data_IF_404195866968
#
_entry.id   IF_404195866968
#
_cell.length_a   1.000
_cell.length_b   1.000
_cell.length_c   1.000
_cell.angle_alpha   90.00
_cell.angle_beta   90.00
_cell.angle_gamma   90.00
#
_symmetry.space_group_name_H-M   'P 1'
#
loop_
_entity.id
_entity.type
_entity.pdbx_description
1 polymer ?
#
# COMPACT_ATOMS: atom_id res chain seq x y z
N UNK A 1 -4.54 -15.92 -11.39
CA UNK A 1 -3.48 -14.47 -10.72
C UNK A 1 -3.85 -13.92 -9.62
N UNK A 2 -2.81 -13.44 -8.56
CA UNK A 2 -3.41 -12.96 -7.47
C UNK A 2 -3.60 -10.91 -8.33
N UNK A 3 -4.99 -10.33 -7.37
CA UNK A 3 -5.16 -9.31 -7.73
C UNK A 3 -4.52 -8.14 -6.66
N UNK A 4 -3.70 -7.51 -7.21
CA UNK A 4 -3.15 -6.69 -6.02
C UNK A 4 -3.28 -4.92 -6.21
N UNK A 5 -3.63 -4.23 -5.52
CA UNK A 5 -2.71 -3.03 -5.63
C UNK A 5 -1.97 -2.25 -4.90
N UNK A 6 -1.28 -1.20 -5.86
CA UNK A 6 -0.44 -0.20 -5.22
C UNK A 6 -0.21 0.78 -4.24
N UNK A 7 0.43 0.96 -3.28
CA UNK A 7 0.15 2.29 -2.38
C UNK A 7 1.41 3.13 -2.61
N UNK A 8 1.01 3.99 -2.75
CA UNK A 8 2.94 5.23 -2.82
C UNK A 8 2.82 6.53 -2.52
N UNK A 9 3.14 7.07 -1.60
CA UNK A 9 3.18 7.89 -0.92
C UNK A 9 4.39 8.62 -1.04
N UNK A 10 4.27 10.08 -1.44
CA UNK A 10 5.69 11.07 -0.94
C UNK A 10 5.10 12.30 0.13
N UNK A 11 6.21 12.58 0.80
CA UNK A 11 5.87 13.89 1.12
C UNK A 11 5.71 15.10 0.18
N UNK A 12 7.24 16.30 0.41
CA UNK A 12 6.89 17.42 -0.69
C UNK A 12 7.10 17.29 -2.41
N UNK A 13 8.74 17.10 -1.76
CA UNK A 13 9.30 17.24 -3.14
C UNK A 13 10.21 16.18 -3.75
N UNK A 14 9.47 14.53 -4.07
CA UNK A 14 10.30 13.82 -3.59
C UNK A 14 10.71 13.51 -5.14
N UNK A 15 11.40 13.10 -5.68
CA UNK A 15 11.61 12.07 -6.94
C UNK A 15 10.92 10.60 -6.55
N UNK A 16 11.15 10.08 -5.35
CA UNK A 16 10.99 8.85 -4.99
C UNK A 16 9.65 8.41 -5.37
N UNK A 17 8.88 9.39 -5.90
CA UNK A 17 7.28 8.51 -6.39
C UNK A 17 7.35 7.58 -7.33
N UNK A 18 8.09 8.19 -8.50
CA UNK A 18 8.31 7.24 -9.82
C UNK A 18 8.85 6.02 -9.41
N UNK A 19 9.86 6.08 -8.54
CA UNK A 19 10.95 5.45 -8.26
C UNK A 19 10.59 3.87 -7.54
N UNK A 20 9.55 4.36 -6.47
CA UNK A 20 8.20 3.29 -5.97
C UNK A 20 7.32 2.69 -6.46
N UNK A 21 6.83 3.04 -7.30
CA UNK A 21 5.86 2.93 -8.38
C UNK A 21 6.09 1.81 -9.71
N UNK A 22 7.45 2.32 -9.88
CA UNK A 22 8.41 1.27 -10.91
C UNK A 22 8.83 0.24 -10.32
N UNK A 23 8.97 0.28 -8.75
CA UNK A 23 9.78 -0.89 -8.24
C UNK A 23 8.62 -1.75 -7.81
N UNK A 24 7.69 -1.32 -7.12
CA UNK A 24 6.41 -2.17 -7.06
C UNK A 24 5.62 -2.89 -8.42
N UNK A 25 5.92 -1.93 -9.39
CA UNK A 25 4.98 -3.11 -10.62
C UNK A 25 5.87 -4.03 -11.01
N UNK A 26 7.36 -3.93 -11.12
CA UNK A 26 8.37 -4.73 -11.18
C UNK A 26 8.59 -6.21 -10.67
N UNK A 27 8.06 -5.43 -9.32
CA UNK A 27 8.08 -7.03 -8.83
C UNK A 27 6.15 -7.44 -8.73
N UNK A 28 5.47 -6.87 -8.68
CA UNK A 28 4.34 -7.22 -9.50
C UNK A 28 4.55 -8.16 -10.56
N UNK A 29 5.66 -7.87 -11.70
CA UNK A 29 5.45 -8.15 -12.93
C UNK A 29 6.02 -9.69 -12.62
N UNK A 30 7.09 -9.69 -11.37
CA UNK A 30 7.93 -11.00 -11.18
C UNK A 30 7.31 -11.71 -10.75
N UNK A 31 6.22 -11.51 -10.00
CA UNK A 31 5.30 -12.55 -9.30
C UNK A 31 4.48 -12.70 -10.14
N UNK A 32 4.03 -12.80 -11.16
CA UNK A 32 2.63 -12.68 -11.92
C UNK A 32 1.50 -11.86 -11.17
N UNK A 33 1.43 -11.33 -10.71
CA UNK A 33 0.28 -10.14 -10.43
C UNK A 33 -0.19 -9.70 -11.08
N UNK A 34 -1.46 -9.24 -10.96
CA UNK A 34 -2.15 -8.29 -11.72
C UNK A 34 -2.14 -7.36 -10.82
N UNK A 35 -1.79 -5.74 -11.29
CA UNK A 35 -2.22 -4.63 -10.42
C UNK A 35 -3.47 -4.25 -11.12
N UNK A 36 -4.34 -4.16 -10.00
CA UNK A 36 -5.93 -3.69 -10.82
C UNK A 36 -5.95 -2.07 -10.40
N UNK A 37 -5.24 -1.39 -9.61
CA UNK A 37 -4.97 -0.16 -9.16
C UNK A 37 -4.00 -0.01 -8.57
N UNK A 38 -3.54 1.48 -8.94
CA UNK A 38 -2.77 2.20 -7.60
C UNK A 38 -2.83 3.09 -7.17
N UNK A 39 -3.00 3.63 -5.77
CA UNK A 39 -3.14 4.77 -5.45
C UNK A 39 -1.96 5.60 -4.92
N UNK A 40 -1.96 6.78 -4.70
CA UNK A 40 -0.90 7.75 -4.68
C UNK A 40 -0.97 8.76 -4.39
N UNK A 41 -0.37 9.51 -3.08
CA UNK A 41 -0.91 10.67 -2.48
C UNK A 41 0.87 11.40 -2.06
N UNK A 42 0.59 12.95 -2.46
CA UNK A 42 1.80 13.96 -1.68
C UNK A 42 1.49 14.35 -0.57
N UNK A 43 1.80 13.75 0.46
CA UNK A 43 0.74 14.00 1.69
C UNK A 43 2.11 14.07 3.13
N UNK A 44 1.95 14.18 4.26
CA UNK A 44 2.81 13.93 5.24
C UNK A 44 2.62 12.65 5.95
N UNK A 45 3.40 11.56 6.43
CA UNK A 45 3.02 10.34 6.91
C UNK A 45 2.59 10.90 8.56
N UNK A 46 2.86 11.64 8.85
CA UNK A 46 2.20 12.28 10.06
C UNK A 46 0.48 12.65 10.20
N UNK A 47 -0.02 12.48 8.54
CA UNK A 47 -1.45 12.56 9.23
C UNK A 47 -2.30 11.62 9.29
N UNK A 48 -3.19 11.46 10.28
CA UNK A 48 -4.24 10.48 10.22
C UNK A 48 -4.81 10.46 8.96
N UNK A 49 -4.99 8.40 9.08
CA UNK A 49 -5.36 7.24 8.12
C UNK A 49 -6.59 8.05 7.31
N UNK A 50 -7.62 9.11 8.39
CA UNK A 50 -9.15 9.37 7.72
C UNK A 50 -8.66 10.88 7.22
N UNK A 51 -7.78 11.45 7.43
CA UNK A 51 -7.43 12.73 6.92
C UNK A 51 -6.19 12.50 5.23
N UNK A 52 -6.31 11.16 5.07
CA UNK A 52 -5.57 10.72 3.72
C UNK A 52 -6.28 9.98 2.88
N UNK A 53 -6.69 10.61 1.61
CA UNK A 53 -7.56 10.39 0.71
C UNK A 53 -7.85 9.00 0.09
N UNK A 54 -6.42 9.75 -0.03
CA UNK A 54 -6.26 8.12 -1.18
C UNK A 54 -6.00 7.06 -0.11
N UNK A 55 -5.70 6.89 0.61
CA UNK A 55 -5.33 5.42 1.94
C UNK A 55 -6.41 5.05 2.00
N UNK A 56 -7.59 6.11 2.01
CA UNK A 56 -8.98 6.07 2.54
C UNK A 56 -9.69 5.16 1.24
N UNK A 57 -9.50 5.72 0.24
CA UNK A 57 -9.74 5.12 -0.99
C UNK A 57 -9.76 3.90 -1.36
N UNK A 58 -8.25 3.42 -1.16
CA UNK A 58 -7.69 2.00 -1.37
C UNK A 58 -8.44 1.01 0.02
N UNK A 59 -8.81 1.72 1.05
CA UNK A 59 -9.15 0.81 1.98
C UNK A 59 -10.84 0.20 1.75
N UNK A 60 -11.02 1.52 1.16
CA UNK A 60 -13.02 1.21 0.40
C UNK A 60 -12.27 -0.11 -0.96
N UNK A 61 -12.08 0.30 -1.73
CA UNK A 61 -11.75 -0.34 -3.09
C UNK A 61 -11.46 -1.71 -2.64
N UNK A 62 -10.27 -2.08 -1.76
CA UNK A 62 -10.00 -3.55 -1.35
C UNK A 62 -11.08 -4.56 -0.84
N UNK A 63 -11.95 -3.73 -0.07
CA UNK A 63 -13.00 -4.22 0.66
C UNK A 63 -14.40 -4.88 -0.43
N UNK A 64 -14.15 -3.44 -1.27
CA UNK A 64 -15.19 -3.78 -2.25
C UNK A 64 -14.72 -4.59 -3.96
N UNK A 65 -13.65 -5.19 -4.06
CA UNK A 65 -13.14 -5.50 -5.01
C UNK A 65 -12.11 -6.96 -5.06
N UNK A 66 -12.18 -7.84 -3.87
CA UNK A 66 -11.43 -9.27 -3.45
C UNK A 66 -9.58 -8.65 -4.14
N UNK A 67 -9.32 -7.90 -3.63
CA UNK A 67 -8.12 -7.80 -3.62
C UNK A 67 -7.32 -8.66 -2.67
N UNK A 68 -6.26 -9.54 -3.58
CA UNK A 68 -4.86 -10.18 -2.51
C UNK A 68 -4.34 -9.94 -1.97
N UNK A 69 -3.31 -8.89 -2.32
CA UNK A 69 -2.82 -8.14 -1.48
C UNK A 69 -2.30 -6.28 -1.68
N UNK A 70 -2.14 -5.83 -1.09
CA UNK A 70 -1.54 -4.57 -0.76
C UNK A 70 -0.16 -4.05 -1.03
N UNK A 71 0.78 -3.55 -2.03
CA UNK A 71 2.01 -3.43 -1.92
C UNK A 71 2.93 -2.38 -1.63
N UNK A 72 3.06 -2.07 -1.02
CA UNK A 72 3.77 -0.61 -0.28
C UNK A 72 5.33 -0.84 -0.67
N UNK A 73 6.04 0.17 -0.68
CA UNK A 73 7.65 0.61 -1.11
C UNK A 73 8.18 0.24 0.66
N UNK A 74 7.97 1.18 1.37
CA UNK A 74 8.36 0.76 3.13
C UNK A 74 7.59 1.11 4.14
N UNK A 75 7.41 0.80 5.29
CA UNK A 75 6.21 0.72 6.68
C UNK A 75 5.77 2.42 6.25
N UNK A 76 6.83 3.43 5.91
CA UNK A 76 6.47 4.69 6.67
C UNK A 76 5.44 5.48 5.57
N UNK A 77 5.86 4.26 4.39
CA UNK A 77 5.03 5.03 2.81
C UNK A 77 2.82 4.73 3.32
N UNK A 78 2.81 3.60 4.32
CA UNK A 78 1.56 3.36 4.96
C UNK A 78 1.44 4.45 5.71
N UNK A 79 1.96 4.72 6.93
CA UNK A 79 1.73 5.73 7.97
C UNK A 79 3.16 6.01 9.05
N UNK A 80 3.46 6.91 9.06
CA UNK A 80 4.45 7.17 10.73
C UNK A 80 4.12 7.00 11.58
N UNK A 81 2.90 6.60 12.25
CA UNK A 81 1.89 6.71 13.19
C UNK A 81 1.85 5.09 13.37
N UNK A 82 2.51 4.57 14.05
CA UNK A 82 2.15 2.96 14.51
C UNK A 82 1.10 2.95 14.89
N UNK A 83 0.43 3.44 15.70
CA UNK A 83 -1.21 2.84 15.85
C UNK A 83 -1.95 3.35 14.56
N UNK A 84 -2.04 3.75 13.90
CA UNK A 84 -2.54 3.94 12.25
C UNK A 84 -1.97 2.73 11.43
N UNK A 85 -0.84 2.47 11.63
CA UNK A 85 -0.43 1.28 10.53
C UNK A 85 -0.70 0.26 11.39
N UNK A 86 -0.50 0.11 12.47
CA UNK A 86 -1.28 -1.37 12.96
C UNK A 86 -2.59 -1.47 12.68
N UNK A 87 -3.43 -0.52 12.94
CA UNK A 87 -4.82 -0.52 12.73
C UNK A 87 -4.69 -0.84 10.99
N UNK A 88 -4.15 -0.50 10.17
CA UNK A 88 -4.17 -0.72 8.64
C UNK A 88 -4.32 -2.26 8.64
N UNK A 89 -2.71 -2.56 8.83
CA UNK A 89 -2.57 -4.01 8.69
C UNK A 89 -4.21 -5.23 9.86
N UNK A 90 -4.56 -4.36 10.50
CA UNK A 90 -6.07 -5.47 11.19
C UNK A 90 -6.70 -5.54 10.55
N UNK A 91 -7.31 -4.05 9.46
CA UNK A 91 -8.49 -4.31 9.08
C UNK A 91 -8.43 -5.14 7.48
N UNK A 92 -6.71 -4.85 7.39
CA UNK A 92 -6.50 -5.47 6.04
C UNK A 92 -6.74 -6.86 6.11
N UNK A 93 -6.18 -7.55 7.08
CA UNK A 93 -5.88 -9.05 8.04
C UNK A 93 -7.56 -9.54 7.79
N UNK A 94 -7.73 -8.71 8.46
CA UNK A 94 -9.62 -9.19 8.73
C UNK A 94 -10.10 -9.46 7.54
N UNK A 95 -9.88 -9.15 5.98
CA UNK A 95 -10.66 -9.38 4.91
C UNK A 95 -9.71 -10.20 3.99
N UNK A 96 -9.07 -10.73 4.72
CA UNK A 96 -7.79 -11.98 4.69
C UNK A 96 -7.08 -11.50 2.82
N UNK A 97 -6.37 -10.13 3.06
CA UNK A 97 -6.11 -9.10 2.06
C UNK A 97 -4.52 -9.09 2.86
N UNK A 98 -3.75 -9.48 2.40
CA UNK A 98 -2.06 -9.62 3.01
C UNK A 98 -1.43 -7.76 2.51
N UNK A 99 -0.65 -7.70 3.49
CA UNK A 99 0.42 -6.20 3.15
C UNK A 99 1.45 -6.72 2.62
N UNK A 100 2.49 -6.31 1.99
CA UNK A 100 3.08 -6.50 1.39
C UNK A 100 4.31 -4.99 1.10
N UNK A 101 5.90 -5.76 2.16
CA UNK A 101 6.47 -4.63 2.41
C UNK A 101 7.95 -4.88 1.43
N UNK A 102 7.67 -4.22 0.27
CA UNK A 102 8.84 -4.42 -0.54
C UNK A 102 10.21 -4.53 -0.38
N UNK A 103 10.80 -3.38 0.53
CA UNK A 103 12.18 -3.22 1.27
C UNK A 103 12.85 -3.95 1.41
N UNK A 104 11.90 -4.47 2.90
CA UNK A 104 12.22 -5.25 3.47
C UNK A 104 11.62 -6.97 3.53
N UNK A 105 11.09 -7.33 2.12
CA UNK A 105 10.31 -8.14 1.88
C UNK A 105 9.97 -8.80 2.55
N UNK A 106 8.96 -7.87 3.69
CA UNK A 106 8.03 -8.53 4.49
C UNK A 106 6.64 -8.43 4.18
N UNK A 107 5.77 -9.60 4.80
CA UNK A 107 4.15 -10.20 4.42
C UNK A 107 4.00 -9.98 5.53
N UNK A 108 2.70 -9.70 5.77
CA UNK A 108 1.45 -9.55 7.08
C UNK A 108 0.72 -10.97 6.83
N UNK A 109 0.31 -11.57 5.90
CA UNK A 109 -0.50 -13.16 5.75
C UNK A 109 0.64 -13.78 4.35
N UNK A 110 0.86 -15.02 4.97
CA UNK A 110 1.68 -15.57 4.33
C UNK A 110 0.65 -17.04 4.28
#
# INVERSE_FOLDING_TARGET
MKKVVIYARVSTNSQDYERQIIDLRDYANRMDYVVVKEFSEKISGAKKVAEREQLSELLNYVEAHHIDKVLIYECSRLSRRIVDFLQVIEQLTEKGISLFILQNGLETLQ
#
